data_IF_375863307212
#
_entry.id   IF_375863307212
#
_cell.length_a   1.000
_cell.length_b   1.000
_cell.length_c   1.000
_cell.angle_alpha   90.00
_cell.angle_beta   90.00
_cell.angle_gamma   90.00
#
_symmetry.space_group_name_H-M   'P 1'
#
loop_
_entity.id
_entity.type
_entity.pdbx_description
1 polymer ?
#
# COMPACT_ATOMS: atom_id res chain seq x y z
N UNK A 1 4.35 -18.22 42.13
CA UNK A 1 3.60 -18.27 41.33
C UNK A 1 2.53 -16.84 40.66
N UNK A 2 3.62 -15.60 40.41
CA UNK A 2 3.24 -14.70 40.00
C UNK A 2 2.07 -14.23 38.90
N UNK A 3 1.17 -13.54 38.97
CA UNK A 3 0.20 -13.04 37.42
C UNK A 3 0.91 -13.14 36.22
N UNK A 4 1.96 -12.46 35.63
CA UNK A 4 2.93 -12.14 35.57
C UNK A 4 3.11 -12.94 34.71
N UNK A 5 3.07 -13.95 33.89
CA UNK A 5 3.83 -14.80 33.22
C UNK A 5 2.75 -15.37 32.46
N UNK A 6 2.02 -14.82 31.66
CA UNK A 6 1.30 -15.63 30.81
C UNK A 6 1.25 -15.42 28.91
N UNK A 7 1.68 -15.78 28.32
CA UNK A 7 1.96 -16.18 27.24
C UNK A 7 1.75 -15.52 26.05
N UNK A 8 0.17 -14.61 26.23
CA UNK A 8 -0.33 -14.33 24.93
C UNK A 8 0.19 -12.27 25.43
N UNK A 9 0.96 -12.23 26.87
CA UNK A 9 1.09 -10.45 26.67
C UNK A 9 2.55 -10.61 26.17
N UNK A 10 3.70 -11.92 25.43
CA UNK A 10 4.58 -11.47 24.91
C UNK A 10 4.22 -10.78 23.35
N UNK A 11 3.24 -11.60 22.36
CA UNK A 11 3.08 -11.15 21.12
C UNK A 11 2.65 -9.64 20.62
N UNK A 12 2.16 -9.07 22.47
CA UNK A 12 2.30 -7.36 21.87
C UNK A 12 3.04 -6.48 22.00
N UNK A 13 4.36 -7.15 22.55
CA UNK A 13 5.70 -6.52 22.67
C UNK A 13 6.33 -6.85 21.17
N UNK A 14 6.03 -7.46 20.21
CA UNK A 14 6.32 -7.80 19.43
C UNK A 14 5.40 -7.50 17.87
N UNK A 15 4.33 -7.08 18.00
CA UNK A 15 3.72 -6.71 16.70
C UNK A 15 3.27 -5.18 16.66
N UNK A 16 3.16 -4.10 18.07
CA UNK A 16 2.72 -3.10 17.97
C UNK A 16 4.29 -2.33 17.54
N UNK A 17 4.20 -2.24 15.99
CA UNK A 17 5.08 -1.08 15.41
C UNK A 17 4.12 0.02 15.10
N UNK A 18 3.48 0.50 16.27
CA UNK A 18 2.76 2.22 16.07
C UNK A 18 3.67 3.00 16.97
N UNK A 19 4.75 3.10 16.04
CA UNK A 19 5.78 3.62 16.93
C UNK A 19 7.46 3.51 16.31
N UNK A 20 7.89 4.75 15.39
CA UNK A 20 9.66 4.42 14.77
C UNK A 20 10.27 3.72 14.70
N UNK A 21 10.41 2.61 14.25
CA UNK A 21 11.27 1.47 13.71
C UNK A 21 11.58 2.63 12.09
N UNK A 22 12.92 3.46 12.43
CA UNK A 22 13.79 4.04 11.30
C UNK A 22 13.94 3.35 10.33
N UNK A 23 13.16 3.88 8.96
CA UNK A 23 13.61 2.71 8.01
C UNK A 23 15.33 2.55 8.09
N UNK A 24 15.72 1.57 7.27
CA UNK A 24 17.12 1.57 6.68
C UNK A 24 17.41 3.19 6.46
N UNK A 25 18.54 3.37 6.10
CA UNK A 25 18.83 4.60 5.95
C UNK A 25 19.15 5.02 4.29
N UNK A 26 18.45 3.74 3.81
CA UNK A 26 18.71 3.85 2.29
C UNK A 26 16.65 3.53 2.09
N UNK A 27 15.92 3.34 2.97
CA UNK A 27 14.58 2.96 2.63
C UNK A 27 14.13 4.33 2.40
N UNK A 28 13.70 4.56 0.92
CA UNK A 28 13.14 5.82 0.60
C UNK A 28 11.62 5.67 1.31
N UNK A 29 11.43 6.74 2.43
CA UNK A 29 10.04 6.55 2.62
C UNK A 29 9.01 7.37 1.41
N UNK A 30 8.41 6.34 0.04
CA UNK A 30 7.83 7.38 -0.96
C UNK A 30 6.83 7.59 -0.59
N UNK A 31 6.03 7.01 0.38
CA UNK A 31 4.29 7.30 0.44
C UNK A 31 4.58 8.63 1.45
N UNK A 32 5.71 8.60 2.31
CA UNK A 32 5.76 10.17 2.95
C UNK A 32 6.31 11.50 1.70
N UNK A 33 6.76 10.83 1.11
CA UNK A 33 7.29 11.69 -0.17
C UNK A 33 6.27 12.24 -1.23
N UNK A 34 5.11 10.99 -1.67
CA UNK A 34 3.92 11.46 -2.26
C UNK A 34 3.20 12.00 -1.58
N UNK A 35 2.70 12.11 0.03
CA UNK A 35 1.71 12.52 1.17
C UNK A 35 2.73 14.39 0.87
N UNK A 36 3.85 14.37 1.13
CA UNK A 36 4.36 16.07 1.19
C UNK A 36 4.11 16.41 -0.10
N UNK A 37 4.32 15.96 -1.31
CA UNK A 37 3.97 16.51 -2.92
C UNK A 37 2.37 17.02 -2.44
N UNK A 38 1.55 15.64 -2.24
CA UNK A 38 0.10 16.47 -2.51
C UNK A 38 0.20 17.47 -1.56
N UNK A 39 0.06 17.60 -0.62
CA UNK A 39 0.20 19.06 0.45
C UNK A 39 1.20 20.26 -0.17
N UNK A 40 2.01 19.81 -1.03
CA UNK A 40 2.64 21.00 -0.94
C UNK A 40 1.83 21.58 -2.69
N UNK A 41 1.41 20.83 -2.85
CA UNK A 41 0.80 21.29 -4.51
C UNK A 41 -0.86 21.56 -4.12
N UNK A 42 -1.21 21.02 -3.00
CA UNK A 42 -2.63 21.64 -2.50
C UNK A 42 -2.26 23.11 -1.87
N UNK A 43 -1.13 23.53 -1.15
CA UNK A 43 -0.71 24.58 -0.89
C UNK A 43 -0.61 25.83 -1.75
N UNK A 44 0.47 25.34 -2.94
CA UNK A 44 0.47 26.04 -3.96
C UNK A 44 -0.81 26.17 -4.85
N UNK A 45 -1.95 25.53 -4.75
CA UNK A 45 -3.20 25.92 -5.05
C UNK A 45 -4.34 27.20 -4.32
N UNK A 46 -3.83 27.12 -3.00
CA UNK A 46 -4.13 28.13 -2.03
C UNK A 46 -3.73 29.50 -2.19
N UNK A 47 -2.35 29.23 -2.65
CA UNK A 47 -1.30 30.63 -2.56
C UNK A 47 -1.98 30.96 -4.38
N UNK A 48 -2.06 30.47 -5.14
CA UNK A 48 -2.63 30.85 -6.39
C UNK A 48 -3.97 30.64 -6.60
N UNK A 49 -4.53 30.80 -5.48
CA UNK A 49 -6.23 30.76 -5.61
C UNK A 49 -7.20 32.15 -6.30
N UNK A 50 -8.03 32.48 -7.12
CA UNK A 50 -8.59 33.56 -7.77
C UNK A 50 -9.92 33.63 -8.08
N UNK A 51 -11.04 34.77 -8.22
CA UNK A 51 -12.14 34.39 -8.10
C UNK A 51 -13.19 34.81 -7.04
N UNK A 52 -13.92 35.27 -7.52
CA UNK A 52 -14.89 35.43 -6.05
C UNK A 52 -15.20 34.10 -5.01
N UNK A 53 -14.99 33.99 -4.33
CA UNK A 53 -14.98 32.78 -3.04
C UNK A 53 -13.50 31.73 -3.18
N UNK A 54 -12.52 31.98 -4.07
CA UNK A 54 -11.37 31.40 -4.62
C UNK A 54 -11.89 29.93 -4.64
N UNK A 55 -12.10 29.41 -5.36
CA UNK A 55 -13.17 28.44 -6.42
C UNK A 55 -11.83 28.30 -7.77
N UNK A 56 -11.20 29.20 -8.06
CA UNK A 56 -10.32 28.70 -8.97
C UNK A 56 -8.62 28.87 -8.49
N UNK A 57 -7.92 28.52 -9.88
CA UNK A 57 -6.46 28.54 -9.25
C UNK A 57 -5.70 28.33 -10.09
N UNK A 58 -5.01 28.82 -10.88
CA UNK A 58 -4.03 28.91 -11.65
C UNK A 58 -2.71 27.39 -12.00
N UNK A 59 -2.59 26.85 -10.46
CA UNK A 59 -2.01 25.37 -10.98
C UNK A 59 -3.23 24.30 -10.77
N UNK A 60 -4.29 24.77 -10.36
CA UNK A 60 -5.48 23.94 -11.19
C UNK A 60 -5.63 23.99 -12.43
N UNK A 61 -6.12 25.36 -12.96
CA UNK A 61 -5.92 25.28 -14.59
C UNK A 61 -4.91 24.37 -15.06
N UNK A 62 -3.62 24.39 -14.74
CA UNK A 62 -2.57 24.02 -15.28
C UNK A 62 -2.52 22.55 -15.28
N UNK A 63 -2.77 21.79 -14.39
CA UNK A 63 -2.40 20.25 -13.73
C UNK A 63 -4.04 19.48 -14.10
N UNK A 64 -5.33 20.47 -13.79
CA UNK A 64 -6.30 19.30 -13.78
C UNK A 64 -6.38 18.52 -14.88
N UNK A 65 -7.23 17.42 -14.84
CA UNK A 65 -7.68 16.29 -15.48
C UNK A 65 -8.72 16.92 -16.88
N UNK A 66 -8.35 18.04 -17.96
CA UNK A 66 -9.41 18.43 -18.99
C UNK A 66 -9.51 17.24 -20.05
N UNK A 67 -10.64 16.38 -20.29
CA UNK A 67 -10.45 15.64 -21.35
C UNK A 67 -10.21 15.90 -22.63
N UNK A 68 -10.28 17.10 -22.88
CA UNK A 68 -10.44 18.12 -24.30
C UNK A 68 -8.89 18.30 -24.52
N UNK A 69 -8.43 19.09 -23.34
CA UNK A 69 -7.27 19.30 -23.60
C UNK A 69 -5.39 18.28 -23.59
N UNK A 70 -6.15 17.01 -23.25
CA UNK A 70 -5.65 15.66 -23.02
C UNK A 70 -5.69 15.38 -24.84
N UNK A 71 -6.24 15.32 -25.29
CA UNK A 71 -6.96 15.03 -26.60
C UNK A 71 -6.18 16.03 -27.39
N UNK A 72 -6.06 17.15 -27.42
CA UNK A 72 -5.33 18.25 -27.71
C UNK A 72 -3.67 18.10 -27.72
N UNK A 73 -3.35 16.94 -27.14
CA UNK A 73 -1.94 16.68 -26.67
C UNK A 73 -1.41 17.29 -25.55
N UNK A 74 -2.21 17.55 -24.17
CA UNK A 74 -1.53 18.27 -22.76
C UNK A 74 -1.64 16.92 -21.91
N UNK A 75 -0.40 15.69 -22.47
CA UNK A 75 -0.60 14.64 -21.67
C UNK A 75 0.16 14.58 -20.60
N UNK A 76 0.46 15.59 -20.21
CA UNK A 76 0.77 15.57 -18.62
C UNK A 76 -0.07 15.48 -17.67
N UNK A 77 -1.36 16.22 -18.40
CA UNK A 77 -2.58 16.35 -17.26
C UNK A 77 -3.29 14.82 -17.16
N UNK A 78 -2.65 13.96 -17.69
CA UNK A 78 -2.95 12.54 -17.04
C UNK A 78 -2.09 11.67 -15.73
N UNK A 79 -1.77 12.90 -15.34
CA UNK A 79 -0.66 12.59 -14.38
C UNK A 79 -0.51 13.79 -12.59
N UNK A 80 -0.56 15.13 -14.01
CA UNK A 80 -0.84 16.11 -12.74
C UNK A 80 -1.78 15.99 -11.79
N UNK A 81 -3.02 15.69 -12.60
CA UNK A 81 -4.21 16.25 -11.51
C UNK A 81 -4.18 15.06 -10.85
N UNK A 82 -3.47 13.95 -10.37
CA UNK A 82 -3.48 13.40 -9.47
C UNK A 82 -3.16 13.81 -8.24
N UNK A 83 -2.17 14.70 -8.28
CA UNK A 83 -1.28 15.60 -6.96
C UNK A 83 -2.62 16.84 -7.04
N UNK A 84 -3.38 17.14 -7.35
CA UNK A 84 -4.82 18.33 -6.93
C UNK A 84 -6.04 18.11 -6.20
N UNK A 85 -6.60 19.25 -4.94
CA UNK A 85 -7.12 18.73 -4.59
C UNK A 85 -8.58 19.68 -5.01
N UNK A 86 -9.49 19.80 -4.20
CA UNK A 86 -10.49 20.57 -4.16
C UNK A 86 -10.32 21.94 -3.29
N UNK A 87 -9.79 22.77 -3.33
CA UNK A 87 -9.45 23.97 -2.56
C UNK A 87 -10.62 24.20 -1.83
N UNK A 88 -11.66 23.78 -1.49
CA UNK A 88 -12.78 23.89 -0.60
C UNK A 88 -12.78 22.87 0.37
N UNK A 89 -12.13 21.66 0.14
CA UNK A 89 -12.79 20.31 0.38
C UNK A 89 -11.47 19.68 1.40
N UNK A 90 -10.65 20.61 2.52
CA UNK A 90 -10.03 19.95 3.43
C UNK A 90 -10.12 18.66 4.13
N UNK A 91 -11.63 18.16 4.13
CA UNK A 91 -11.64 16.45 4.79
C UNK A 91 -11.16 15.42 3.61
N UNK A 92 -11.58 16.08 2.16
CA UNK A 92 -11.00 15.32 1.04
C UNK A 92 -9.33 15.19 0.94
N UNK A 93 -8.45 16.03 0.89
CA UNK A 93 -7.03 16.11 0.95
C UNK A 93 -6.73 14.88 1.99
N UNK A 94 -7.58 15.09 3.48
CA UNK A 94 -7.14 14.86 4.72
C UNK A 94 -7.39 13.04 4.53
N UNK A 95 -8.63 12.44 3.78
CA UNK A 95 -9.11 11.13 3.93
C UNK A 95 -8.20 10.78 2.56
N UNK A 96 -7.83 11.63 1.54
CA UNK A 96 -7.01 10.92 0.74
C UNK A 96 -5.49 10.78 0.92
N UNK A 97 -4.95 11.70 1.66
CA UNK A 97 -3.48 11.66 2.47
C UNK A 97 -3.46 10.36 3.52
N UNK A 98 -4.62 9.85 4.56
CA UNK A 98 -4.67 9.13 5.81
C UNK A 98 -4.71 7.59 4.99
N UNK A 99 -5.69 7.49 3.86
CA UNK A 99 -5.30 6.12 3.15
C UNK A 99 -4.28 5.99 2.26
N UNK A 100 -3.67 6.59 2.01
CA UNK A 100 -2.54 6.90 1.31
C UNK A 100 -1.50 5.93 2.12
N UNK A 101 -1.53 7.09 3.37
CA UNK A 101 -0.46 6.68 4.28
C UNK A 101 -0.53 5.26 4.77
N UNK A 102 -1.87 4.79 4.98
CA UNK A 102 -2.16 3.65 5.90
C UNK A 102 -1.72 2.35 4.98
N UNK A 103 -2.44 2.32 3.69
CA UNK A 103 -2.48 1.63 2.50
C UNK A 103 -1.19 1.40 2.16
N UNK A 104 -0.43 2.65 1.76
CA UNK A 104 0.70 2.50 1.28
C UNK A 104 2.07 2.41 2.05
N UNK A 105 2.38 2.24 3.42
CA UNK A 105 3.01 2.37 4.32
C UNK A 105 2.66 0.36 4.37
N UNK A 106 2.04 -0.02 4.36
CA UNK A 106 2.20 -1.43 4.24
C UNK A 106 2.16 -1.55 2.59
N UNK A 107 1.40 -1.38 1.66
CA UNK A 107 2.31 -1.98 0.32
C UNK A 107 3.48 -1.75 -0.22
N UNK A 108 4.27 -0.71 0.14
CA UNK A 108 5.00 -0.04 -0.13
C UNK A 108 6.29 -1.35 1.14
N UNK A 109 5.83 -1.90 2.50
CA UNK A 109 6.78 -2.49 2.42
C UNK A 109 6.80 -4.08 2.02
N UNK A 110 5.65 -4.58 1.53
CA UNK A 110 5.56 -5.64 0.84
C UNK A 110 6.26 -5.75 -1.07
N UNK A 111 6.21 -4.88 -1.35
CA UNK A 111 6.17 -4.63 -2.71
C UNK A 111 7.44 -4.00 -3.64
N UNK A 112 7.99 -3.29 -2.02
CA UNK A 112 8.87 -2.31 -2.59
C UNK A 112 8.69 -1.07 -2.96
N UNK A 113 9.41 0.22 -2.51
CA UNK A 113 9.28 1.90 -3.01
C UNK A 113 8.87 2.11 -3.95
N UNK A 114 9.85 1.15 -5.14
CA UNK A 114 10.02 1.44 -6.22
C UNK A 114 8.83 0.97 -7.03
N UNK A 115 8.19 -0.22 -7.00
CA UNK A 115 7.06 -1.04 -7.84
C UNK A 115 5.77 0.14 -6.84
N UNK A 116 5.70 0.06 -5.69
CA UNK A 116 4.44 1.10 -4.87
C UNK A 116 4.39 2.74 -5.76
N UNK A 117 5.59 3.00 -6.35
CA UNK A 117 6.02 4.15 -6.87
C UNK A 117 5.04 3.90 -8.24
N UNK A 118 5.28 3.19 -8.96
CA UNK A 118 5.01 2.90 -10.44
C UNK A 118 3.76 2.48 -10.32
N UNK A 119 3.20 1.37 -9.47
CA UNK A 119 1.58 0.94 -9.34
C UNK A 119 0.78 2.57 -9.10
N UNK A 120 1.45 3.77 -7.98
CA UNK A 120 0.22 4.58 -8.02
C UNK A 120 0.56 5.50 -9.30
N UNK A 121 1.56 5.65 -9.41
CA UNK A 121 1.68 6.68 -10.62
C UNK A 121 0.84 6.05 -11.60
N UNK A 122 0.83 4.65 -12.24
CA UNK A 122 0.47 3.80 -13.14
C UNK A 122 -1.41 4.00 -13.00
N UNK A 123 -1.77 3.88 -11.71
CA UNK A 123 -3.21 3.85 -11.17
C UNK A 123 -3.83 4.74 -11.60
N UNK A 124 -3.15 6.25 -10.98
CA UNK A 124 -3.54 7.92 -11.69
C UNK A 124 -3.87 7.84 -13.38
N UNK A 125 -2.66 7.31 -13.70
CA UNK A 125 -3.38 7.39 -15.45
C UNK A 125 -4.08 6.53 -15.84
N UNK A 126 -4.13 5.49 -15.42
CA UNK A 126 -5.23 4.49 -15.80
C UNK A 126 -6.37 5.06 -15.50
N UNK A 127 -6.59 5.33 -14.24
CA UNK A 127 -7.43 6.44 -13.56
C UNK A 127 -8.28 7.82 -14.49
N UNK A 128 -7.39 8.58 -15.08
CA UNK A 128 -7.59 9.54 -16.15
C UNK A 128 -8.18 8.89 -16.80
N UNK A 129 -7.10 7.78 -17.50
CA UNK A 129 -7.92 7.43 -18.72
C UNK A 129 -9.17 6.81 -18.99
N UNK A 130 -9.71 6.15 -17.92
CA UNK A 130 -10.58 5.75 -17.88
C UNK A 130 -11.66 6.90 -17.63
N UNK A 131 -11.96 7.95 -17.03
CA UNK A 131 -12.23 8.86 -16.79
C UNK A 131 -12.67 9.54 -18.22
N UNK A 132 -11.65 9.93 -19.25
CA UNK A 132 -11.76 10.21 -20.29
C UNK A 132 -12.67 9.60 -21.25
N UNK A 133 -12.27 8.27 -21.09
CA UNK A 133 -13.58 7.17 -21.46
C UNK A 133 -15.03 7.45 -21.25
N UNK A 134 -15.17 7.72 -19.72
CA UNK A 134 -16.62 8.44 -19.73
C UNK A 134 -16.84 9.12 -20.01
N UNK A 135 -16.33 10.46 -20.04
CA UNK A 135 -16.57 11.50 -20.63
C UNK A 135 -17.04 11.53 -22.04
N UNK A 136 -16.19 10.49 -23.29
CA UNK A 136 -16.33 9.95 -24.23
C UNK A 136 -18.31 9.42 -24.31
N UNK A 137 -18.41 8.90 -23.36
CA UNK A 137 -20.19 7.65 -23.35
C UNK A 137 -21.34 8.68 -22.72
N UNK A 138 -20.69 9.71 -21.97
CA UNK A 138 -21.52 10.55 -20.84
C UNK A 138 -21.82 11.83 -22.23
N UNK A 139 -20.84 12.17 -22.59
CA UNK A 139 -21.14 13.42 -23.24
C UNK A 139 -20.41 14.58 -22.42
N UNK A 140 -20.44 14.34 -21.10
CA UNK A 140 -19.75 15.05 -20.27
C UNK A 140 -18.47 15.84 -19.84
N UNK A 141 -17.78 16.57 -20.46
CA UNK A 141 -16.72 17.53 -20.78
C UNK A 141 -15.91 17.97 -19.69
N UNK A 142 -16.56 17.45 -18.25
CA UNK A 142 -16.05 18.63 -17.18
C UNK A 142 -14.60 18.42 -16.77
N UNK A 143 -13.40 19.08 -16.78
CA UNK A 143 -12.37 18.65 -15.49
C UNK A 143 -12.47 18.05 -14.33
N UNK A 144 -11.24 17.42 -14.32
CA UNK A 144 -11.07 16.05 -13.42
C UNK A 144 -10.04 16.56 -12.33
N UNK A 145 -10.21 16.35 -10.95
CA UNK A 145 -8.73 16.60 -10.08
C UNK A 145 -8.82 15.26 -8.51
N UNK A 146 -8.01 14.90 -8.42
CA UNK A 146 -8.03 14.37 -6.87
C UNK A 146 -6.73 12.86 -7.45
N UNK A 147 -6.16 12.58 -6.48
CA UNK A 147 -5.57 11.64 -6.25
C UNK A 147 -6.34 10.52 -5.79
N UNK A 148 -7.45 10.31 -6.00
CA UNK A 148 -8.34 9.47 -5.19
C UNK A 148 -8.62 8.28 -6.28
N UNK A 149 -8.42 8.37 -7.27
CA UNK A 149 -8.25 7.42 -8.43
C UNK A 149 -6.98 6.10 -8.06
N UNK A 150 -6.07 6.74 -7.76
CA UNK A 150 -4.96 6.12 -7.91
C UNK A 150 -4.69 5.24 -6.09
N UNK A 151 -5.74 6.16 -5.12
CA UNK A 151 -5.81 5.59 -4.17
C UNK A 151 -7.36 4.58 -3.87
N UNK A 152 -8.07 4.56 -4.74
CA UNK A 152 -9.20 3.66 -4.93
C UNK A 152 -8.71 2.16 -5.12
N UNK A 153 -7.62 2.59 -6.36
CA UNK A 153 -6.62 1.56 -6.78
C UNK A 153 -6.02 0.94 -6.02
N UNK A 154 -5.44 1.31 -4.74
CA UNK A 154 -4.73 1.08 -3.23
C UNK A 154 -5.19 0.20 -2.53
N UNK A 155 -6.60 1.12 -2.35
CA UNK A 155 -7.72 0.17 -1.06
C UNK A 155 -7.43 -1.63 -2.06
N UNK A 156 -8.23 -1.39 -3.24
CA UNK A 156 -8.15 -3.16 -4.40
C UNK A 156 -7.30 -3.48 -3.65
N UNK A 157 -6.22 -3.03 -4.05
CA UNK A 157 -4.61 -4.10 -3.75
C UNK A 157 -4.37 -4.29 -2.48
N UNK A 158 -4.63 -3.41 -1.44
CA UNK A 158 -4.39 -3.77 -0.06
C UNK A 158 -5.83 -5.04 0.42
N UNK A 159 -6.62 -4.72 -0.37
CA UNK A 159 -7.66 -6.10 0.32
C UNK A 159 -7.49 -7.26 -0.37
N UNK A 160 -6.73 -7.03 -1.09
CA UNK A 160 -6.07 -8.79 -2.05
C UNK A 160 -4.85 -9.04 -1.35
N UNK A 161 -4.58 -8.51 -0.60
CA UNK A 161 -3.52 -8.84 0.13
C UNK A 161 -3.36 -9.46 1.17
N UNK A 162 -4.48 -8.78 2.02
CA UNK A 162 -5.29 -7.96 3.53
C UNK A 162 -6.58 -8.67 3.87
N UNK A 163 -7.32 -10.07 2.98
CA UNK A 163 -9.32 -9.06 2.61
C UNK A 163 -9.39 -9.38 4.20
N UNK A 164 -9.15 -9.75 5.32
CA UNK A 164 -9.82 -9.97 6.81
C UNK A 164 -9.11 -9.19 7.41
N UNK A 165 -8.55 -8.03 7.29
CA UNK A 165 -8.04 -6.96 7.86
C UNK A 165 -9.07 -6.00 7.81
N UNK A 166 -9.35 -5.46 9.30
CA UNK A 166 -10.24 -4.56 9.62
C UNK A 166 -10.23 -2.81 9.59
N UNK A 167 -10.70 -2.43 8.94
CA UNK A 167 -11.05 -0.98 8.88
C UNK A 167 -12.12 -0.63 9.54
N UNK A 168 -11.86 0.52 10.35
CA UNK A 168 -12.55 0.94 11.48
C UNK A 168 -13.54 2.31 10.91
N UNK A 169 -14.56 2.45 10.61
CA UNK A 169 -14.81 3.25 9.88
C UNK A 169 -15.31 3.95 10.82
N UNK A 170 -15.21 5.49 10.92
CA UNK A 170 -15.03 6.30 12.11
C UNK A 170 -14.38 6.24 13.51
N UNK A 171 -13.69 5.27 13.18
CA UNK A 171 -13.63 4.80 14.45
C UNK A 171 -14.51 3.49 15.45
N UNK A 172 -15.58 3.66 14.84
CA UNK A 172 -16.09 2.44 15.51
C UNK A 172 -16.67 1.26 14.91
N UNK A 173 -17.07 1.37 13.56
CA UNK A 173 -17.45 -0.03 12.58
C UNK A 173 -16.32 -0.58 12.04
N UNK A 174 -16.29 -1.96 12.84
CA UNK A 174 -15.06 -2.36 11.97
C UNK A 174 -15.74 -3.41 10.35
N UNK A 175 -15.06 -2.90 9.22
CA UNK A 175 -15.39 -3.17 8.10
C UNK A 175 -14.11 -4.40 7.44
N UNK A 176 -14.03 -6.03 7.01
CA UNK A 176 -12.88 -6.41 6.31
C UNK A 176 -12.96 -5.41 5.19
N UNK A 177 -11.22 -5.23 5.00
CA UNK A 177 -10.72 -4.88 3.54
C UNK A 177 -11.58 -5.28 2.26
N UNK A 178 -11.96 -6.27 2.33
CA UNK A 178 -12.61 -6.98 1.32
C UNK A 178 -13.99 -6.51 1.31
N UNK A 179 -14.76 -5.78 2.11
CA UNK A 179 -16.00 -5.53 1.97
C UNK A 179 -15.45 -4.15 1.52
N UNK A 180 -15.08 -3.17 2.29
CA UNK A 180 -14.81 -2.01 1.99
C UNK A 180 -14.32 -1.77 0.40
N UNK A 181 -13.59 -2.42 -0.51
CA UNK A 181 -13.68 -2.47 -1.58
C UNK A 181 -14.80 -2.45 -2.65
N UNK A 182 -15.43 -4.06 -1.83
CA UNK A 182 -16.61 -4.36 -2.70
C UNK A 182 -17.70 -3.25 -2.58
N UNK A 183 -17.93 -2.82 -1.53
CA UNK A 183 -18.96 -1.87 -1.21
C UNK A 183 -18.13 -0.22 -1.87
N UNK A 184 -17.15 0.10 -2.02
CA UNK A 184 -16.71 0.89 -2.55
C UNK A 184 -17.07 1.27 -3.94
N UNK A 185 -16.50 -0.16 -4.46
CA UNK A 185 -16.95 -0.40 -6.11
C UNK A 185 -18.40 -0.30 -5.97
N UNK A 186 -18.92 -0.69 -5.34
CA UNK A 186 -20.77 -0.34 -5.64
C UNK A 186 -20.94 0.60 -5.58
N UNK A 187 -20.56 1.57 -4.45
CA UNK A 187 -21.21 3.09 -4.43
C UNK A 187 -20.38 3.82 -5.79
N UNK A 188 -19.16 3.78 -6.45
CA UNK A 188 -18.97 4.21 -7.22
C UNK A 188 -19.48 4.10 -8.92
N UNK A 189 -20.00 2.74 -8.77
CA UNK A 189 -21.10 2.06 -9.43
C UNK A 189 -22.30 2.36 -10.13
N UNK A 190 -22.59 2.68 -8.84
CA UNK A 190 -24.36 3.02 -8.57
C UNK A 190 -24.52 4.25 -9.21
N UNK A 191 -23.96 5.92 -9.71
CA UNK A 191 -24.29 6.68 -10.01
C UNK A 191 -23.51 7.01 -11.34
N UNK A 192 -23.20 6.04 -12.24
CA UNK A 192 -22.76 5.70 -13.66
C UNK A 192 -23.62 5.05 -14.51
N UNK A 193 -24.20 3.81 -13.62
CA UNK A 193 -25.86 3.21 -14.14
C UNK A 193 -26.78 4.19 -13.99
N UNK A 194 -26.82 5.21 -13.26
CA UNK A 194 -27.84 6.05 -13.08
C UNK A 194 -27.95 7.05 -14.03
N UNK A 195 -26.80 7.65 -14.48
CA UNK A 195 -26.59 8.26 -15.77
C UNK A 195 -26.78 7.77 -17.19
N UNK A 196 -26.55 6.15 -17.19
CA UNK A 196 -26.50 5.97 -18.42
C UNK A 196 -28.41 5.29 -18.79
N UNK A 197 -28.99 5.29 -17.41
CA UNK A 197 -29.87 5.27 -17.77
C UNK A 197 -31.61 6.77 -17.45
N UNK A 198 -30.69 7.77 -17.66
CA UNK A 198 -31.39 9.00 -17.41
C UNK A 198 -31.81 9.08 -15.98
N UNK A 199 -31.57 8.50 -14.68
CA UNK A 199 -31.67 8.65 -14.01
C UNK A 199 -31.27 9.62 -12.72
N UNK A 200 -30.31 9.70 -13.51
CA UNK A 200 -29.38 10.30 -12.80
C UNK A 200 -29.01 11.87 -12.90
N UNK A 201 -28.86 12.53 -11.88
CA UNK A 201 -28.18 13.83 -11.65
C UNK A 201 -26.60 13.32 -11.42
N UNK A 202 -25.63 14.41 -12.31
CA UNK A 202 -24.34 14.03 -12.26
C UNK A 202 -23.67 15.13 -10.59
N UNK A 203 -22.92 14.05 -9.86
CA UNK A 203 -22.48 15.07 -8.41
C UNK A 203 -20.94 15.23 -8.60
N UNK A 204 -20.40 15.79 -7.61
CA UNK A 204 -18.57 16.12 -8.43
C UNK A 204 -17.78 15.25 -7.53
N UNK A 205 -18.18 14.07 -8.09
CA UNK A 205 -17.20 12.98 -7.79
C UNK A 205 -16.62 11.98 -8.92
N UNK A 206 -15.62 12.10 -9.33
CA UNK A 206 -15.18 11.48 -10.71
C UNK A 206 -14.80 9.69 -10.32
N UNK A 207 -16.33 9.32 -10.73
CA UNK A 207 -16.71 7.92 -10.36
C UNK A 207 -16.06 7.08 -11.19
N UNK A 208 -15.91 7.12 -12.50
CA UNK A 208 -15.42 6.38 -13.74
C UNK A 208 -13.70 6.56 -13.25
N UNK A 209 -13.54 7.68 -12.55
CA UNK A 209 -11.58 7.54 -12.41
C UNK A 209 -11.67 6.35 -11.43
N UNK A 210 -12.20 6.19 -10.13
CA UNK A 210 -12.28 5.24 -9.16
C UNK A 210 -12.03 4.01 -9.40
N UNK A 211 -13.48 3.70 -10.32
CA UNK A 211 -13.68 2.17 -11.07
C UNK A 211 -12.46 1.74 -11.69
N UNK A 212 -11.51 2.69 -12.66
CA UNK A 212 -10.48 2.72 -13.54
C UNK A 212 -9.16 2.20 -12.74
N UNK A 213 -9.36 2.88 -11.78
CA UNK A 213 -8.06 2.61 -10.73
C UNK A 213 -8.41 0.91 -9.80
N UNK A 214 -9.43 0.90 -9.56
CA UNK A 214 -9.86 -0.36 -8.94
C UNK A 214 -9.82 -1.51 -9.85
N UNK A 215 -10.06 -0.99 -10.98
CA UNK A 215 -10.25 -2.73 -12.15
C UNK A 215 -8.77 -2.19 -12.33
N UNK A 216 -7.68 -1.43 -12.90
CA UNK A 216 -6.11 -1.66 -12.91
C UNK A 216 -5.65 -2.54 -11.65
N UNK A 217 -6.27 -1.91 -10.61
CA UNK A 217 -5.65 -2.92 -9.26
C UNK A 217 -5.89 -4.35 -9.14
N UNK A 218 -7.02 -4.81 -9.61
CA UNK A 218 -7.46 -5.96 -9.43
C UNK A 218 -6.64 -6.90 -10.82
N UNK A 219 -6.53 -5.82 -12.30
CA UNK A 219 -5.58 -6.72 -13.32
C UNK A 219 -4.49 -6.92 -12.58
N UNK A 220 -3.62 -5.78 -11.99
CA UNK A 220 -2.11 -5.67 -11.74
C UNK A 220 -2.19 -7.34 -10.73
N UNK A 221 -2.90 -7.43 -9.87
CA UNK A 221 -3.06 -8.49 -9.03
C UNK A 221 -3.13 -9.73 -9.68
N UNK A 222 -4.04 -9.75 -10.05
CA UNK A 222 -4.42 -10.95 -11.52
C UNK A 222 -3.31 -11.95 -12.10
N UNK A 223 -3.05 -10.28 -12.67
CA UNK A 223 -1.35 -10.86 -13.50
C UNK A 223 -0.21 -11.13 -13.07
N UNK A 224 0.04 -10.88 -11.74
CA UNK A 224 1.18 -10.98 -11.45
C UNK A 224 2.06 -9.91 -11.64
N UNK A 225 1.74 -8.57 -12.16
CA UNK A 225 2.50 -8.03 -12.77
C UNK A 225 3.64 -7.60 -11.28
N UNK A 226 4.56 -7.10 -11.93
CA UNK A 226 5.60 -6.47 -11.22
C UNK A 226 7.10 -5.61 -12.39
N UNK A 227 6.23 -4.28 -12.36
CA UNK A 227 7.25 -3.89 -13.23
C UNK A 227 8.82 -3.91 -12.85
N UNK A 228 9.07 -3.53 -11.78
CA UNK A 228 10.64 -3.42 -11.72
C UNK A 228 10.75 -4.44 -12.29
N UNK A 229 10.34 -5.86 -12.20
CA UNK A 229 10.77 -6.96 -12.75
C UNK A 229 11.12 -6.98 -14.46
N UNK A 230 10.09 -6.61 -14.68
CA UNK A 230 9.85 -6.12 -16.30
C UNK A 230 11.01 -4.91 -16.62
N UNK A 231 11.34 -4.24 -16.24
CA UNK A 231 12.24 -3.29 -16.44
C UNK A 231 13.72 -3.77 -16.25
N UNK A 232 13.53 -4.62 -15.55
CA UNK A 232 15.15 -4.94 -14.88
C UNK A 232 15.45 -6.07 -16.26
N UNK A 233 13.96 -6.98 -16.54
CA UNK A 233 14.41 -8.06 -17.46
C UNK A 233 15.01 -7.05 -19.13
N UNK A 234 14.45 -5.92 -18.99
CA UNK A 234 14.49 -5.18 -20.92
C UNK A 234 16.44 -4.17 -20.24
N UNK A 235 16.48 -3.68 -19.11
CA UNK A 235 17.50 -2.85 -18.95
C UNK A 235 18.52 -3.31 -18.75
N UNK A 236 18.65 -4.75 -17.96
CA UNK A 236 19.98 -5.53 -17.11
C UNK A 236 20.35 -4.87 -16.03
N UNK A 237 19.14 -3.90 -15.39
CA UNK A 237 19.44 -3.63 -14.14
C UNK A 237 18.85 -4.38 -12.62
N UNK A 238 19.93 -4.86 -12.47
CA UNK A 238 19.50 -6.01 -11.13
C UNK A 238 18.44 -5.12 -10.06
N UNK A 239 17.22 -5.03 -10.22
CA UNK A 239 16.28 -4.99 -9.00
C UNK A 239 16.38 -6.02 -8.36
N UNK A 240 16.52 -5.95 -6.62
CA UNK A 240 16.26 -7.16 -5.83
C UNK A 240 14.98 -6.92 -5.47
N UNK A 241 13.94 -7.48 -6.20
CA UNK A 241 12.36 -7.83 -5.97
C UNK A 241 12.39 -9.14 -5.51
N UNK A 242 12.04 -9.37 -3.79
CA UNK A 242 12.22 -10.46 -3.19
C UNK A 242 10.61 -11.01 -3.17
N UNK A 243 9.73 -11.53 -4.10
CA UNK A 243 8.51 -11.58 -4.38
C UNK A 243 7.95 -12.99 -3.95
N UNK A 244 7.83 -13.15 -3.13
CA UNK A 244 7.07 -14.40 -2.45
C UNK A 244 5.75 -13.77 -2.43
N UNK A 245 5.11 -14.45 -4.10
CA UNK A 245 3.59 -14.55 -3.95
C UNK A 245 3.09 -15.93 -3.59
N UNK A 246 2.98 -15.77 -2.38
CA UNK A 246 1.84 -17.26 -1.62
C UNK A 246 3.01 -17.66 -0.81
N UNK A 247 2.90 -17.16 0.50
CA UNK A 247 3.48 -18.45 1.75
C UNK A 247 2.17 -19.08 1.96
N UNK A 248 2.93 -20.36 1.18
CA UNK A 248 1.82 -21.24 1.33
C UNK A 248 1.78 -22.19 2.86
N UNK A 249 0.96 -21.97 3.72
CA UNK A 249 1.00 -22.78 4.91
C UNK A 249 1.26 -23.90 5.28
N UNK A 250 1.61 -24.56 4.31
CA UNK A 250 2.13 -26.36 4.29
C UNK A 250 3.74 -26.08 3.82
N UNK A 251 4.34 -24.90 3.25
CA UNK A 251 5.55 -25.11 3.55
C UNK A 251 6.56 -24.46 4.34
N UNK A 252 6.88 -25.05 5.25
CA UNK A 252 7.66 -24.95 6.34
C UNK A 252 9.24 -24.14 5.73
N UNK A 253 9.40 -22.62 6.24
CA UNK A 253 10.23 -21.94 5.86
C UNK A 253 11.01 -22.77 6.98
N UNK A 254 12.51 -23.13 6.94
CA UNK A 254 13.34 -23.17 7.88
C UNK A 254 13.29 -21.98 8.71
N UNK A 255 13.93 -21.23 9.71
CA UNK A 255 13.90 -20.09 10.01
C UNK A 255 15.70 -19.70 9.17
N UNK A 256 15.53 -18.76 8.56
CA UNK A 256 16.15 -18.15 8.04
C UNK A 256 18.15 -18.38 8.73
N UNK A 257 18.68 -19.55 7.93
CA UNK A 257 20.07 -19.89 8.81
C UNK A 257 20.68 -18.26 8.58
N UNK A 258 21.40 -18.18 10.11
CA UNK A 258 22.07 -17.07 10.83
C UNK A 258 23.32 -17.52 10.13
N UNK A 259 23.83 -18.02 8.76
CA UNK A 259 24.72 -18.04 8.14
C UNK A 259 26.33 -17.35 8.83
N UNK A 260 26.85 -16.31 9.39
CA UNK A 260 27.15 -16.01 9.69
C UNK A 260 27.46 -16.11 11.48
N UNK A 261 27.79 -16.77 11.73
CA UNK A 261 28.91 -17.08 12.98
C UNK A 261 29.09 -18.71 13.52
N UNK A 262 28.82 -19.50 12.65
CA UNK A 262 28.78 -21.49 13.24
C UNK A 262 30.03 -21.90 12.79
N UNK A 263 31.44 -20.82 12.33
CA UNK A 263 32.25 -21.63 12.35
C UNK A 263 33.47 -21.50 13.67
N UNK A 264 32.38 -21.30 14.90
CA UNK A 264 33.24 -21.35 16.54
C UNK A 264 32.51 -22.35 17.02
N UNK A 265 31.55 -23.38 16.57
CA UNK A 265 30.75 -24.28 17.34
C UNK A 265 31.67 -25.84 16.38
N UNK A 266 31.89 -26.74 17.31
CA UNK A 266 32.16 -27.77 17.04
C UNK A 266 31.00 -28.49 16.00
N UNK A 267 31.32 -29.34 15.07
CA UNK A 267 30.58 -30.22 14.26
C UNK A 267 29.25 -31.09 15.09
N UNK A 268 30.03 -31.54 16.32
CA UNK A 268 29.14 -32.06 16.91
C UNK A 268 28.08 -31.37 17.77
N UNK A 269 28.32 -30.02 18.44
CA UNK A 269 27.73 -29.07 18.80
C UNK A 269 26.54 -28.48 17.99
N UNK A 270 26.90 -27.84 16.65
CA UNK A 270 26.54 -27.30 15.21
C UNK A 270 25.01 -28.30 15.24
N UNK A 271 25.14 -29.75 14.92
CA UNK A 271 24.48 -30.79 14.97
C UNK A 271 23.46 -30.82 15.90
N UNK A 272 23.72 -30.97 17.45
CA UNK A 272 22.96 -30.54 18.47
C UNK A 272 21.97 -29.81 18.40
N UNK A 273 22.86 -28.26 18.33
CA UNK A 273 22.07 -26.43 17.89
C UNK A 273 20.77 -27.21 17.22
N UNK A 274 21.24 -27.53 15.78
CA UNK A 274 20.27 -27.62 14.85
C UNK A 274 18.88 -28.99 15.47
N UNK A 275 19.39 -30.14 15.60
CA UNK A 275 18.12 -31.35 16.34
C UNK A 275 17.51 -30.50 17.43
N UNK A 276 18.01 -29.32 18.72
CA UNK A 276 17.21 -28.82 19.38
C UNK A 276 16.66 -27.75 19.32
N UNK A 277 16.52 -27.08 17.80
CA UNK A 277 15.80 -25.79 16.76
C UNK A 277 14.59 -26.99 16.16
N UNK A 278 15.21 -27.66 15.96
CA UNK A 278 13.82 -28.28 15.11
C UNK A 278 12.90 -29.26 16.32
N UNK A 279 13.65 -29.27 17.51
CA UNK A 279 12.60 -29.93 18.58
C UNK A 279 11.73 -28.80 18.90
N UNK A 280 11.85 -27.19 18.92
CA UNK A 280 11.18 -26.83 19.65
C UNK A 280 10.21 -26.17 18.29
N UNK A 281 10.87 -26.46 17.23
CA UNK A 281 10.10 -25.83 15.98
C UNK A 281 8.68 -26.38 16.14
N UNK A 282 8.99 -28.03 15.62
CA UNK A 282 7.69 -29.08 15.85
C UNK A 282 6.64 -28.98 17.23
N UNK A 283 7.83 -28.94 18.27
CA UNK A 283 6.84 -28.83 20.07
C UNK A 283 6.65 -27.83 20.76
N UNK A 284 7.40 -26.91 20.04
CA UNK A 284 7.57 -25.61 21.25
C UNK A 284 8.37 -25.35 21.93
N UNK A 285 8.69 -24.74 22.76
CA UNK A 285 9.75 -24.07 23.67
C UNK A 285 9.62 -24.73 24.85
N UNK A 286 8.35 -25.24 25.51
CA UNK A 286 8.43 -26.01 26.36
C UNK A 286 8.57 -27.76 26.15
N UNK A 287 8.66 -28.12 24.96
CA UNK A 287 9.67 -29.25 24.99
C UNK A 287 10.78 -29.57 25.00
N UNK A 288 11.61 -28.73 25.91
CA UNK A 288 13.33 -28.55 26.13
C UNK A 288 12.99 -29.28 27.59
N UNK A 289 13.98 -30.00 28.14
CA UNK A 289 14.48 -30.35 28.97
C UNK A 289 15.57 -29.47 29.59
N UNK A 290 15.59 -29.33 30.86
CA UNK A 290 16.52 -28.64 31.68
C UNK A 290 18.00 -28.52 31.36
N UNK A 291 18.26 -29.79 31.07
CA UNK A 291 19.64 -29.77 30.18
C UNK A 291 20.32 -28.97 28.84
N UNK A 292 18.83 -29.88 28.24
CA UNK A 292 18.66 -29.21 26.48
C UNK A 292 18.78 -27.46 26.47
N UNK A 293 17.79 -26.73 27.22
CA UNK A 293 17.67 -25.00 27.56
C UNK A 293 19.24 -25.14 28.34
N UNK A 294 19.76 -25.11 29.16
CA UNK A 294 20.68 -24.87 29.44
C UNK A 294 22.07 -24.93 28.72
N UNK A 295 22.21 -26.35 27.48
CA UNK A 295 23.13 -26.15 26.60
C UNK A 295 22.75 -24.73 25.84
N UNK A 296 21.48 -24.68 25.59
CA UNK A 296 21.24 -23.45 24.73
C UNK A 296 21.18 -21.79 24.79
N UNK A 297 21.07 -21.92 25.57
CA UNK A 297 21.91 -20.59 26.92
C UNK A 297 22.98 -20.19 27.13
N UNK A 298 23.98 -21.22 27.13
CA UNK A 298 25.04 -21.47 27.03
C UNK A 298 26.12 -21.23 25.96
N UNK A 299 25.08 -22.25 25.12
CA UNK A 299 25.73 -21.51 23.44
C UNK A 299 25.70 -20.11 23.10
N UNK A 300 24.14 -19.90 23.55
CA UNK A 300 23.83 -18.42 23.60
C UNK A 300 24.65 -17.17 23.78
N UNK A 301 25.00 -17.83 25.21
CA UNK A 301 25.91 -16.83 25.82
C UNK A 301 27.51 -16.03 25.56
N UNK A 302 27.92 -17.92 24.91
CA UNK A 302 29.03 -17.62 24.19
C UNK A 302 29.28 -16.71 22.66
N UNK A 303 27.87 -16.78 21.86
CA UNK A 303 27.81 -16.16 20.89
C UNK A 303 28.02 -14.53 21.20
N UNK A 304 26.98 -14.31 22.13
CA UNK A 304 26.69 -13.20 22.30
C UNK A 304 27.84 -12.10 23.10
N UNK A 305 28.51 -13.07 24.11
CA UNK A 305 29.72 -12.34 24.90
C UNK A 305 30.93 -11.61 23.98
N UNK A 306 31.18 -11.81 22.88
CA UNK A 306 31.95 -11.36 22.09
C UNK A 306 31.50 -10.79 20.42
#
# INVERSE_FOLDING_TARGET
MGLDNREYMRDEKASTNWGGGRPAPWDYDIVTTLIVANVCVFILQQLTSYGDFGEESTVSDWMQLSPELVLRGQIWRLTTYDFLHAPKELLHIFVNMFVLWMTGSRLQSRIGWREFLAFYLVAGVVSGAGYIAWCAVSGQWNPCIGASGAVAGLIVLYAIYWPEQKWYIYGIFPISSRWLAILYAGFDLYPLIRELTGLGRGDNVAHAAHLAGMAFALVYALRGWHFMDLISRFTGWKTTSHLNIYDDPDQYHPPRQQTQNHSKLTSAEQQRMEDLLAKISLNGEGSLTDEERRFMNDVSRRLRNR
#
